data_IF_454244975989
#
_entry.id   IF_454244975989
#
_cell.length_a   1.000
_cell.length_b   1.000
_cell.length_c   1.000
_cell.angle_alpha   90.00
_cell.angle_beta   90.00
_cell.angle_gamma   90.00
#
_symmetry.space_group_name_H-M   'P 1'
#
loop_
_entity.id
_entity.type
_entity.pdbx_description
1 polymer ?
#
# COMPACT_ATOMS: atom_id res chain seq x y z
N UNK A 1 -27.95 -45.82 -6.24
CA UNK A 1 -26.33 -45.52 -5.49
C UNK A 1 -25.55 -44.30 -6.52
N UNK A 2 -24.67 -44.92 -7.40
CA UNK A 2 -24.15 -44.02 -8.06
C UNK A 2 -24.67 -42.83 -8.21
N UNK A 3 -25.74 -42.09 -8.51
CA UNK A 3 -26.43 -41.15 -8.81
C UNK A 3 -26.37 -40.20 -7.54
N UNK A 4 -26.37 -40.44 -6.30
CA UNK A 4 -26.32 -39.85 -5.05
C UNK A 4 -24.47 -39.42 -4.69
N UNK A 5 -23.43 -40.84 -5.06
CA UNK A 5 -22.60 -40.26 -5.12
C UNK A 5 -22.25 -39.21 -5.84
N UNK A 6 -22.35 -39.06 -6.98
CA UNK A 6 -22.07 -37.78 -7.35
C UNK A 6 -22.51 -36.51 -7.22
N UNK A 7 -23.44 -36.32 -6.84
CA UNK A 7 -24.13 -34.97 -6.16
C UNK A 7 -23.37 -34.87 -5.26
N UNK A 8 -23.12 -35.49 -3.88
CA UNK A 8 -21.96 -35.55 -2.81
C UNK A 8 -20.66 -34.83 -3.11
N UNK A 9 -20.15 -35.32 -4.04
CA UNK A 9 -19.36 -35.14 -4.87
C UNK A 9 -18.94 -33.55 -4.97
N UNK A 10 -20.17 -33.27 -5.95
CA UNK A 10 -20.04 -31.89 -6.46
C UNK A 10 -20.39 -30.97 -5.45
N UNK A 11 -20.81 -31.55 -4.43
CA UNK A 11 -21.47 -30.25 -3.41
C UNK A 11 -19.90 -30.24 -2.38
N UNK A 12 -19.05 -31.44 -2.01
CA UNK A 12 -17.70 -31.14 -1.62
C UNK A 12 -16.73 -30.51 -2.35
N UNK A 13 -16.65 -30.26 -3.63
CA UNK A 13 -16.07 -29.68 -4.72
C UNK A 13 -16.44 -28.04 -4.48
N UNK A 14 -17.58 -27.65 -4.25
CA UNK A 14 -18.21 -26.50 -4.34
C UNK A 14 -17.70 -25.69 -3.30
N UNK A 15 -17.54 -26.31 -1.79
CA UNK A 15 -17.23 -26.12 -0.82
C UNK A 15 -15.62 -25.75 -0.52
N UNK A 16 -14.97 -25.97 -1.41
CA UNK A 16 -13.27 -26.18 -1.02
C UNK A 16 -13.21 -24.49 -1.89
N UNK A 17 -13.74 -23.43 -2.60
CA UNK A 17 -13.38 -22.57 -3.29
C UNK A 17 -13.99 -21.44 -2.63
N UNK A 18 -14.39 -20.79 -1.25
CA UNK A 18 -14.24 -19.64 -0.63
C UNK A 18 -13.41 -19.32 -0.44
N UNK A 19 -12.99 -18.47 -0.93
CA UNK A 19 -11.77 -17.69 -0.99
C UNK A 19 -11.78 -16.54 -0.27
N UNK A 20 -11.73 -16.30 0.76
CA UNK A 20 -12.02 -14.75 1.59
C UNK A 20 -11.77 -13.43 0.62
N UNK A 21 -12.35 -12.32 1.38
CA UNK A 21 -12.15 -11.70 0.49
C UNK A 21 -10.74 -10.34 0.68
N UNK A 22 -9.95 -10.46 -0.61
CA UNK A 22 -9.01 -9.00 -0.73
C UNK A 22 -9.09 -8.05 0.02
N UNK A 23 -8.33 -7.90 1.57
CA UNK A 23 -8.29 -6.42 1.71
C UNK A 23 -7.33 -5.69 2.34
N UNK A 24 -7.23 -4.73 3.04
CA UNK A 24 -6.29 -4.40 3.74
C UNK A 24 -6.99 -4.46 5.57
N UNK A 25 -6.34 -5.56 6.04
CA UNK A 25 -6.67 -5.58 7.40
C UNK A 25 -6.17 -4.32 8.43
N UNK A 26 -5.21 -3.55 8.27
CA UNK A 26 -4.67 -2.92 8.96
C UNK A 26 -3.99 -1.89 8.49
N UNK A 27 -3.62 -0.99 8.51
CA UNK A 27 -2.89 0.43 7.85
C UNK A 27 -2.27 1.77 9.00
N UNK A 28 -1.40 0.97 9.27
CA UNK A 28 -0.60 2.09 10.73
C UNK A 28 0.36 3.02 9.51
N UNK A 29 0.62 3.92 10.42
CA UNK A 29 1.73 4.76 9.80
C UNK A 29 2.42 6.08 10.70
N UNK A 30 3.39 5.47 10.53
CA UNK A 30 4.57 6.06 11.60
C UNK A 30 5.05 7.43 10.25
N UNK A 31 5.38 8.61 11.31
CA UNK A 31 5.91 10.21 10.41
C UNK A 31 6.44 10.41 11.30
N UNK A 32 7.88 10.85 11.19
CA UNK A 32 8.59 11.34 11.64
C UNK A 32 9.33 12.52 10.99
N UNK A 33 8.91 13.64 11.40
CA UNK A 33 10.01 15.20 11.03
C UNK A 33 11.22 15.17 11.37
N UNK A 34 12.12 15.28 10.21
CA UNK A 34 13.45 15.74 10.18
C UNK A 34 13.76 17.33 11.13
N UNK A 35 15.08 16.95 11.07
CA UNK A 35 14.99 18.95 11.27
C UNK A 35 15.04 19.73 10.04
N UNK A 36 15.65 19.42 9.24
CA UNK A 36 15.56 19.91 7.66
C UNK A 36 14.06 19.99 6.93
N UNK A 37 13.29 19.41 7.61
CA UNK A 37 11.81 19.64 7.52
C UNK A 37 11.15 18.56 6.33
N UNK A 38 12.51 17.25 5.88
CA UNK A 38 12.04 16.07 5.46
C UNK A 38 11.47 15.43 6.63
N UNK A 39 10.23 14.48 5.91
CA UNK A 39 9.29 13.84 6.93
C UNK A 39 10.27 11.84 6.31
N UNK A 40 10.00 11.74 7.41
CA UNK A 40 9.89 9.60 7.42
C UNK A 40 9.03 9.36 7.38
N UNK A 41 8.59 8.30 6.80
CA UNK A 41 7.47 7.93 6.59
C UNK A 41 7.38 6.12 6.69
N UNK A 42 7.14 5.42 7.45
CA UNK A 42 7.11 4.28 7.85
C UNK A 42 5.56 3.40 7.95
N UNK A 43 5.11 2.98 6.75
CA UNK A 43 3.71 2.14 6.72
C UNK A 43 3.90 0.87 6.98
N UNK A 44 2.78 0.38 7.90
CA UNK A 44 2.90 -1.16 8.20
C UNK A 44 1.87 -1.27 7.25
N UNK A 45 1.43 -2.18 6.56
CA UNK A 45 0.15 -2.65 5.48
C UNK A 45 -0.38 -4.33 5.80
N UNK A 46 -0.79 -4.84 6.79
CA UNK A 46 -1.53 -6.02 6.99
C UNK A 46 -2.74 -6.07 5.59
N UNK A 47 -2.58 -7.16 5.03
CA UNK A 47 -3.23 -7.68 4.24
C UNK A 47 -3.23 -8.82 3.69
N UNK A 48 -4.93 -9.26 3.37
CA UNK A 48 -5.37 -10.60 3.12
C UNK A 48 -5.00 -10.97 1.40
N UNK A 49 -4.29 -12.08 0.89
CA UNK A 49 -4.27 -12.39 0.36
C UNK A 49 -4.55 -13.28 -0.96
N UNK A 50 -5.81 -13.85 -1.70
CA UNK A 50 -6.06 -14.83 -2.49
C UNK A 50 -6.06 -15.19 -3.89
N UNK A 51 -4.92 -14.19 -4.24
CA UNK A 51 -4.66 -14.32 -5.94
C UNK A 51 -5.77 -13.71 -6.66
N UNK A 52 -6.04 -12.50 -5.85
CA UNK A 52 -6.95 -11.87 -7.10
C UNK A 52 -5.90 -10.66 -7.53
N UNK A 53 -6.21 -9.88 -6.68
CA UNK A 53 -5.63 -8.57 -6.95
C UNK A 53 -4.24 -8.46 -6.28
N UNK A 54 -3.78 -9.33 -5.06
CA UNK A 54 -2.70 -9.79 -4.69
C UNK A 54 -2.47 -10.94 -4.90
N UNK A 55 -1.39 -11.17 -6.03
CA UNK A 55 -0.85 -12.23 -6.45
C UNK A 55 0.61 -12.48 -6.23
N UNK A 56 1.60 -11.39 -6.27
CA UNK A 56 2.76 -11.46 -6.43
C UNK A 56 3.30 -10.57 -5.78
N UNK A 57 2.33 -9.58 -4.65
CA UNK A 57 2.38 -8.54 -3.71
C UNK A 57 1.89 -7.45 -4.10
N UNK A 58 2.37 -6.50 -3.84
CA UNK A 58 1.24 -4.94 -3.76
C UNK A 58 1.54 -3.91 -4.40
N UNK A 59 0.79 -3.49 -4.90
CA UNK A 59 0.86 -1.59 -5.15
C UNK A 59 1.35 -0.48 -4.27
N UNK A 60 2.18 0.08 -4.49
CA UNK A 60 1.58 1.36 -3.15
C UNK A 60 2.17 3.16 -4.13
N UNK A 61 0.66 3.28 -4.77
CA UNK A 61 0.45 4.45 -5.42
C UNK A 61 0.85 6.04 -4.58
N UNK A 62 1.53 6.67 -4.65
CA UNK A 62 1.39 7.45 -4.42
C UNK A 62 1.31 8.97 -4.78
N UNK A 63 0.74 9.93 -5.00
CA UNK A 63 1.25 11.00 -5.69
C UNK A 63 2.15 12.04 -6.49
N UNK A 64 2.40 12.02 -7.45
CA UNK A 64 3.49 12.50 -8.16
C UNK A 64 3.69 14.40 -7.62
N UNK A 65 2.55 15.08 -7.45
CA UNK A 65 2.04 16.33 -7.18
C UNK A 65 1.08 16.57 -6.49
N UNK A 66 1.19 17.78 -5.86
CA UNK A 66 0.58 18.45 -5.16
C UNK A 66 -0.02 19.90 -5.39
N UNK A 67 -1.12 20.32 -4.95
CA UNK A 67 -1.69 21.66 -5.18
C UNK A 67 -0.76 22.95 -4.61
N UNK A 68 -0.42 23.26 -5.18
CA UNK A 68 0.36 24.89 -4.21
C UNK A 68 -0.76 25.84 -3.87
N UNK A 69 -0.50 25.45 -2.42
CA UNK A 69 -1.64 26.45 -1.49
C UNK A 69 -1.78 28.18 -2.04
N UNK A 70 0.02 28.45 -2.08
CA UNK A 70 0.13 29.66 -2.20
C UNK A 70 -0.04 30.50 -3.54
N UNK A 71 -0.41 29.34 -4.46
CA UNK A 71 -0.78 29.63 -5.94
C UNK A 71 -1.93 29.04 -6.45
N UNK A 72 -3.28 29.13 -6.56
CA UNK A 72 -3.80 28.76 -7.10
C UNK A 72 -3.61 27.94 -8.45
N UNK A 73 -3.90 26.52 -8.72
CA UNK A 73 -3.86 26.25 -10.13
C UNK A 73 -1.95 25.17 -10.49
N UNK A 74 -1.51 26.30 -9.40
CA UNK A 74 -0.09 25.66 -9.63
C UNK A 74 0.10 23.78 -8.73
N UNK A 75 1.25 23.02 -9.58
CA UNK A 75 1.17 21.96 -9.28
C UNK A 75 2.76 21.91 -8.58
N UNK A 76 2.79 21.74 -7.11
CA UNK A 76 4.44 21.29 -6.61
C UNK A 76 4.87 19.41 -6.54
N UNK A 77 5.39 19.14 -7.01
CA UNK A 77 6.49 17.83 -6.97
C UNK A 77 6.50 17.24 -5.51
N UNK A 78 5.77 15.77 -5.14
CA UNK A 78 6.45 15.39 -4.12
C UNK A 78 7.94 15.20 -4.81
N UNK A 79 9.11 14.91 -3.83
CA UNK A 79 10.71 14.19 -3.44
C UNK A 79 10.26 13.01 -2.81
N UNK A 80 10.08 11.87 -3.41
CA UNK A 80 9.82 10.62 -2.59
C UNK A 80 11.81 9.69 -2.66
N UNK A 81 12.27 8.85 -1.96
CA UNK A 81 13.07 8.05 -1.35
C UNK A 81 12.68 6.94 -1.03
N UNK A 82 12.51 5.87 -1.67
CA UNK A 82 12.16 4.96 -1.02
C UNK A 82 13.39 4.29 -0.49
N UNK A 83 13.49 3.65 0.94
CA UNK A 83 14.56 3.41 1.77
C UNK A 83 14.87 1.74 2.13
N UNK A 84 13.01 1.57 2.13
CA UNK A 84 13.51 0.03 2.62
C UNK A 84 11.61 -0.57 2.63
N UNK A 85 11.24 -1.94 2.05
CA UNK A 85 10.26 -2.72 1.47
C UNK A 85 11.03 -4.07 2.36
N UNK A 86 9.80 -4.12 2.90
CA UNK A 86 9.67 -5.91 3.86
C UNK A 86 8.38 -6.27 3.39
N UNK A 87 8.38 -7.69 3.19
CA UNK A 87 7.57 -8.72 3.50
C UNK A 87 7.69 -9.40 4.48
N UNK A 88 6.84 -9.35 5.47
CA UNK A 88 6.85 -11.27 6.62
C UNK A 88 8.01 -10.61 7.21
N UNK A 89 8.28 -9.51 7.31
CA UNK A 89 10.01 -9.08 8.09
C UNK A 89 11.20 -9.43 6.89
N UNK A 90 11.06 -9.94 5.92
CA UNK A 90 12.06 -9.98 4.89
C UNK A 90 12.34 -9.09 3.58
N UNK A 91 13.27 -8.81 3.62
CA UNK A 91 13.58 -7.89 2.28
C UNK A 91 13.02 -8.31 1.00
N UNK A 92 12.01 -7.39 0.61
CA UNK A 92 11.57 -7.56 -0.87
C UNK A 92 11.67 -6.63 -1.88
N UNK A 93 11.74 -7.40 -3.53
CA UNK A 93 12.29 -6.79 -4.23
C UNK A 93 11.11 -5.74 -4.27
N UNK A 94 11.46 -4.06 -4.92
CA UNK A 94 10.68 -3.99 -5.56
C UNK A 94 10.92 -2.41 -6.92
N UNK A 95 10.12 -2.10 -7.73
CA UNK A 95 10.41 -1.16 -8.95
C UNK A 95 9.67 -0.13 -8.79
N UNK A 96 10.06 1.14 -8.96
CA UNK A 96 9.65 2.25 -9.27
C UNK A 96 9.01 2.76 -10.55
N UNK A 97 8.11 3.03 -10.92
CA UNK A 97 6.82 3.37 -12.19
C UNK A 97 5.87 4.68 -11.64
N UNK A 98 6.23 5.12 -13.14
CA UNK A 98 5.49 6.54 -12.80
C UNK A 98 4.21 6.71 -14.08
N UNK A 99 3.09 6.66 -13.87
CA UNK A 99 1.62 7.16 -14.55
C UNK A 99 0.97 8.32 -14.43
N UNK A 100 0.91 9.44 -15.00
CA UNK A 100 0.19 10.16 -14.88
C UNK A 100 0.40 10.52 -13.60
N UNK A 101 -0.51 10.92 -12.31
CA UNK A 101 -0.09 11.58 -11.21
C UNK A 101 0.18 10.31 -10.54
N UNK A 102 0.55 9.36 -10.50
CA UNK A 102 1.43 7.98 -10.18
C UNK A 102 2.35 7.81 -10.28
N UNK A 103 3.20 7.84 -8.38
CA UNK A 103 4.42 7.11 -7.98
C UNK A 103 4.19 6.08 -7.51
N UNK A 104 4.42 5.25 -8.30
CA UNK A 104 3.97 3.73 -8.11
C UNK A 104 4.87 2.77 -7.62
N UNK A 105 5.28 2.56 -6.13
CA UNK A 105 5.99 1.04 -5.89
C UNK A 105 5.14 -0.36 -6.30
N UNK A 106 5.28 -0.65 -7.17
CA UNK A 106 5.64 -2.29 -7.91
C UNK A 106 6.45 -3.02 -6.77
N UNK A 107 5.69 -3.62 -5.43
CA UNK A 107 6.58 -4.50 -4.39
C UNK A 107 6.20 -6.05 -4.92
N UNK A 108 7.13 -6.50 -4.61
CA UNK A 108 6.79 -8.18 -5.33
C UNK A 108 7.74 -8.29 -6.37
N UNK A 109 8.16 -9.65 -6.61
CA UNK A 109 8.83 -10.31 -7.82
C UNK A 109 7.67 -10.48 -9.41
N UNK A 110 7.95 -9.96 -10.32
CA UNK A 110 6.98 -10.30 -11.42
C UNK A 110 6.84 -11.75 -11.76
N UNK A 111 7.68 -12.93 -11.21
CA UNK A 111 7.81 -14.81 -11.39
C UNK A 111 7.29 -15.36 -10.26
N UNK A 112 6.81 -14.36 -9.27
CA UNK A 112 6.87 -15.13 -8.14
C UNK A 112 5.27 -14.68 -7.75
N UNK A 113 4.87 -16.06 -7.01
CA UNK A 113 3.40 -15.90 -6.86
C UNK A 113 3.17 -16.04 -5.37
N UNK A 114 2.99 -15.10 -4.18
CA UNK A 114 2.91 -15.10 -2.85
C UNK A 114 1.75 -16.23 -2.57
N UNK A 115 2.03 -16.58 -1.24
CA UNK A 115 1.21 -17.87 -0.67
C UNK A 115 -0.37 -16.79 -0.47
N UNK A 116 -1.52 -17.52 -0.39
CA UNK A 116 -2.63 -17.47 0.31
C UNK A 116 -2.74 -17.04 1.89
N UNK A 117 -3.58 -16.27 2.10
CA UNK A 117 -3.57 -15.75 3.52
C UNK A 117 -2.99 -14.55 3.99
N UNK A 118 -2.67 -14.11 4.66
CA UNK A 118 -1.93 -12.92 5.66
C UNK A 118 -0.59 -12.43 5.47
N UNK A 119 -0.43 -11.48 4.87
CA UNK A 119 1.33 -10.77 4.65
C UNK A 119 0.97 -9.36 5.65
N UNK A 120 2.32 -9.11 5.97
CA UNK A 120 2.53 -7.83 6.72
C UNK A 120 3.85 -7.20 5.41
N UNK A 121 3.45 -5.75 5.16
CA UNK A 121 4.49 -5.21 4.29
C UNK A 121 4.68 -4.21 5.22
N UNK A 122 5.81 -3.98 5.02
CA UNK A 122 7.02 -2.41 5.80
C UNK A 122 7.23 -1.60 4.72
N UNK A 123 7.04 -0.65 4.38
CA UNK A 123 7.53 0.63 3.58
C UNK A 123 7.96 1.55 4.21
N UNK A 124 9.12 1.87 4.09
CA UNK A 124 9.84 3.51 4.42
C UNK A 124 10.58 4.13 3.62
N UNK A 125 9.81 5.16 3.43
CA UNK A 125 10.12 6.42 2.28
C UNK A 125 10.33 7.45 3.33
N UNK A 126 11.32 8.53 2.68
CA UNK A 126 12.09 10.17 2.73
C UNK A 126 10.96 10.69 2.11
N UNK A 127 9.94 11.82 2.21
CA UNK A 127 9.23 12.79 1.71
C UNK A 127 9.90 13.83 2.08
N UNK A 128 10.85 14.75 0.84
CA UNK A 128 11.47 16.44 1.34
C UNK A 128 10.33 17.00 1.53
N UNK A 129 10.71 18.38 2.52
CA UNK A 129 10.35 19.65 2.76
C UNK A 129 8.52 19.84 2.82
N UNK A 130 8.43 18.92 3.81
CA UNK A 130 7.08 18.81 4.03
C UNK A 130 6.73 19.66 5.01
N UNK A 131 7.31 20.14 5.95
CA UNK A 131 6.80 21.09 7.12
C UNK A 131 6.61 22.62 5.89
N UNK A 132 5.46 23.13 6.21
CA UNK A 132 5.21 24.27 6.27
C UNK A 132 5.37 25.07 7.61
N UNK A 133 6.34 26.42 7.61
CA UNK A 133 6.76 27.34 8.33
C UNK A 133 5.65 28.25 8.31
N UNK A 134 5.81 28.92 9.56
CA UNK A 134 4.82 30.02 9.89
C UNK A 134 5.51 30.63 10.94
N UNK A 135 5.14 32.01 11.15
CA UNK A 135 5.48 32.83 12.34
C UNK A 135 5.18 32.50 13.88
N UNK A 136 4.07 31.30 13.87
CA UNK A 136 3.33 31.32 14.85
C UNK A 136 3.56 29.43 15.49
N UNK A 137 3.49 28.68 14.10
CA UNK A 137 3.89 27.57 14.35
C UNK A 137 4.26 26.45 12.93
N UNK A 138 4.37 25.36 12.85
CA UNK A 138 4.91 24.79 12.12
C UNK A 138 4.14 23.50 11.66
N UNK A 139 3.73 23.19 10.77
CA UNK A 139 2.43 22.61 10.06
C UNK A 139 2.77 21.23 9.32
N UNK A 140 2.63 20.18 9.73
CA UNK A 140 2.33 19.01 8.29
C UNK A 140 1.03 18.50 8.24
N UNK A 141 0.83 18.25 6.98
CA UNK A 141 -0.25 18.00 5.78
C UNK A 141 -0.09 16.65 5.39
N UNK A 142 -0.39 15.50 5.92
CA UNK A 142 -0.22 14.47 5.08
C UNK A 142 -1.83 13.35 5.33
N UNK A 143 -1.71 13.17 3.35
CA UNK A 143 -2.85 12.00 3.56
C UNK A 143 -2.05 11.04 3.72
N UNK A 144 -2.36 10.07 4.96
CA UNK A 144 -1.76 8.92 5.66
C UNK A 144 -2.24 7.52 4.60
N UNK A 145 -3.52 7.17 4.58
CA UNK A 145 -4.00 6.44 3.58
C UNK A 145 -3.86 6.56 2.13
N UNK A 146 -4.01 7.43 1.61
CA UNK A 146 -3.87 7.84 0.31
C UNK A 146 -5.59 7.49 -0.72
N UNK A 147 -5.26 7.99 -1.85
CA UNK A 147 -6.53 7.84 -2.77
C UNK A 147 -6.66 6.56 -3.63
N UNK A 148 -5.66 5.99 -3.35
CA UNK A 148 -5.26 4.70 -5.27
C UNK A 148 -5.33 3.21 -4.33
N UNK A 149 -5.66 2.91 -3.13
CA UNK A 149 -5.96 1.45 -3.09
C UNK A 149 -7.45 1.33 -3.65
N UNK A 150 -7.71 -0.42 -4.20
CA UNK A 150 -9.00 -0.67 -4.83
C UNK A 150 -8.97 -1.97 -4.21
N UNK A 151 -8.13 -1.87 -2.98
CA UNK A 151 -8.80 -2.97 -1.52
C UNK A 151 -9.40 -2.31 -0.84
N UNK A 152 -10.74 -2.68 -0.18
CA UNK A 152 -10.91 -2.20 1.37
C UNK A 152 -9.53 -1.89 2.47
N UNK A 153 -10.21 -1.07 3.03
CA UNK A 153 -9.17 -0.85 4.60
C UNK A 153 -10.14 -0.91 5.52
N UNK A 154 -9.82 -2.18 6.27
CA UNK A 154 -10.70 -2.15 7.61
C UNK A 154 -10.14 -1.34 8.65
N UNK A 155 -9.38 -1.13 9.06
CA UNK A 155 -8.42 -0.60 10.31
C UNK A 155 -7.48 0.39 9.79
N UNK A 156 -7.24 1.27 10.04
CA UNK A 156 -6.25 2.54 10.14
C UNK A 156 -5.54 3.53 11.44
N UNK A 157 -4.58 3.76 11.63
CA UNK A 157 -3.42 4.74 12.79
C UNK A 157 -2.72 5.44 12.00
#
# INVERSE_FOLDING_TARGET
>A
MVRYLLLGLVACLCALAAGAEEKINRFDVDISVQADGDILVTENIDVTAEGSQIRRGIFRDLPRYYADDAHEGDMLPYQYDVRRVRRDGNKEPYAIETEGNAFRIRIGDADVFIEHGEHTYEIQYLVKNQIRYSDDRDELYWNVTGNYWLLPIDEAS
#
